data_IF_078747863809
#
_entry.id   IF_078747863809
#
_cell.length_a   1.000
_cell.length_b   1.000
_cell.length_c   1.000
_cell.angle_alpha   90.00
_cell.angle_beta   90.00
_cell.angle_gamma   90.00
#
_symmetry.space_group_name_H-M   'P 1'
#
loop_
_entity.id
_entity.type
_entity.pdbx_description
1 polymer ?
#
# COMPACT_ATOMS: atom_id res chain seq x y z
N UNK A 1 6.49 9.73 5.96
CA UNK A 1 4.76 9.88 5.44
C UNK A 1 4.09 9.37 7.04
N UNK A 2 2.59 10.08 7.09
CA UNK A 2 1.65 9.55 7.89
C UNK A 2 0.51 9.00 7.35
N UNK A 3 0.25 7.35 8.20
CA UNK A 3 -1.12 6.36 7.28
C UNK A 3 -2.36 6.85 8.56
N UNK A 4 -3.24 6.28 8.08
CA UNK A 4 -4.83 5.81 8.77
C UNK A 4 -5.12 4.51 8.90
N UNK A 5 -5.25 4.48 10.22
CA UNK A 5 -5.75 2.93 10.74
C UNK A 5 -6.81 3.28 11.49
N UNK A 6 -7.45 2.03 11.40
CA UNK A 6 -8.55 2.09 11.74
C UNK A 6 -9.14 0.55 12.29
N UNK A 7 -10.37 0.38 12.73
CA UNK A 7 -10.54 -1.37 12.37
C UNK A 7 -10.93 -1.74 11.28
N UNK A 8 -11.54 -0.91 9.88
CA UNK A 8 -11.13 -1.40 8.91
C UNK A 8 -9.97 -2.49 8.35
N UNK A 9 -8.76 -1.99 9.02
CA UNK A 9 -7.24 -1.91 8.36
C UNK A 9 -7.04 -3.16 9.33
N UNK A 10 -7.60 -3.60 10.25
CA UNK A 10 -7.33 -4.93 10.83
C UNK A 10 -8.21 -5.91 10.63
N UNK A 11 -9.27 -5.69 9.87
CA UNK A 11 -10.10 -6.44 9.21
C UNK A 11 -9.76 -6.99 8.20
N UNK A 12 -9.04 -6.12 7.27
CA UNK A 12 -8.29 -6.47 6.50
C UNK A 12 -7.05 -7.16 6.06
N UNK A 13 -6.29 -6.96 6.84
CA UNK A 13 -5.30 -8.23 7.56
C UNK A 13 -5.94 -9.44 7.97
N UNK A 14 -6.88 -9.75 8.79
CA UNK A 14 -7.30 -10.62 8.70
C UNK A 14 -7.97 -11.59 7.73
N UNK A 15 -8.85 -10.33 6.67
CA UNK A 15 -9.84 -11.23 5.92
C UNK A 15 -8.36 -11.41 4.68
N UNK A 16 -7.22 -10.67 3.99
CA UNK A 16 -6.08 -10.94 3.45
C UNK A 16 -5.58 -12.60 3.72
N UNK A 17 -5.66 -12.84 4.69
CA UNK A 17 -5.06 -14.16 5.35
C UNK A 17 -5.75 -15.74 5.01
N UNK A 18 -7.50 -15.32 4.44
CA UNK A 18 -8.01 -16.25 4.67
C UNK A 18 -8.55 -17.08 3.16
N UNK A 19 -8.54 -18.06 2.82
CA UNK A 19 -8.70 -18.91 1.57
C UNK A 19 -10.22 -17.87 1.16
N UNK A 20 -10.29 -17.42 -0.53
CA UNK A 20 -11.52 -17.08 -0.82
C UNK A 20 -11.45 -15.76 -0.64
N UNK A 21 -11.77 -15.51 0.71
CA UNK A 21 -12.02 -13.98 1.32
C UNK A 21 -10.93 -12.83 0.83
N UNK A 22 -10.04 -13.55 1.15
CA UNK A 22 -8.48 -12.79 0.67
C UNK A 22 -8.34 -12.23 -0.54
N UNK A 23 -9.39 -12.83 -1.35
CA UNK A 23 -8.81 -12.49 -2.90
C UNK A 23 -10.05 -11.68 -3.23
N UNK A 24 -11.58 -11.45 -2.92
CA UNK A 24 -12.44 -10.80 -2.62
C UNK A 24 -11.89 -8.86 -2.16
N UNK A 25 -10.88 -9.63 -1.10
CA UNK A 25 -10.62 -8.24 -0.42
C UNK A 25 -9.15 -7.72 -0.83
N UNK A 26 -8.78 -8.20 -1.48
CA UNK A 26 -7.27 -8.33 -2.45
C UNK A 26 -8.01 -7.23 -3.44
N UNK A 27 -8.94 -7.97 -4.49
CA UNK A 27 -9.59 -7.00 -4.96
C UNK A 27 -10.09 -5.88 -5.19
N UNK A 28 -10.59 -5.50 -3.96
CA UNK A 28 -11.22 -4.39 -3.72
C UNK A 28 -10.14 -3.25 -3.37
N UNK A 29 -8.85 -4.17 -2.37
CA UNK A 29 -8.35 -2.81 -1.76
C UNK A 29 -7.57 -2.09 -2.97
N UNK A 30 -7.11 -3.16 -3.97
CA UNK A 30 -7.02 -2.90 -5.40
C UNK A 30 -7.55 -1.35 -5.70
N UNK A 31 -8.64 -1.74 -6.08
CA UNK A 31 -9.51 -0.58 -6.44
C UNK A 31 -9.52 0.11 -5.58
N UNK A 32 -9.65 0.57 -4.74
CA UNK A 32 -9.13 1.65 -3.62
C UNK A 32 -8.32 2.41 -3.66
N UNK A 33 -7.19 1.70 -3.72
CA UNK A 33 -5.99 2.47 -3.86
C UNK A 33 -5.79 2.90 -5.41
N UNK A 34 -6.02 2.25 -6.06
CA UNK A 34 -6.47 2.71 -7.51
C UNK A 34 -6.98 4.19 -7.54
N UNK A 35 -8.10 3.93 -7.22
CA UNK A 35 -9.52 5.31 -7.47
C UNK A 35 -8.66 5.97 -6.58
N UNK A 36 -8.11 5.87 -5.53
CA UNK A 36 -7.68 7.03 -4.27
C UNK A 36 -6.31 7.66 -5.25
N UNK A 37 -5.43 6.96 -5.50
CA UNK A 37 -4.27 7.41 -6.85
C UNK A 37 -4.47 8.80 -7.99
N UNK A 38 -5.83 7.63 -8.50
CA UNK A 38 -6.11 8.54 -9.69
C UNK A 38 -6.88 9.96 -9.52
N UNK A 39 -7.18 10.20 -8.22
CA UNK A 39 -8.15 11.16 -7.93
C UNK A 39 -6.74 12.30 -7.37
N UNK A 40 -5.50 11.53 -7.35
CA UNK A 40 -4.18 12.67 -7.04
C UNK A 40 -3.78 12.36 -8.32
N UNK A 41 -4.34 12.37 -9.84
CA UNK A 41 -3.60 12.17 -10.76
C UNK A 41 -3.54 14.04 -11.17
N UNK A 42 -2.69 14.29 -12.12
CA UNK A 42 -3.16 15.30 -13.01
C UNK A 42 -4.30 15.09 -13.47
N UNK A 43 -4.55 16.52 -14.04
CA UNK A 43 -5.86 16.44 -14.92
C UNK A 43 -5.79 15.47 -16.34
N UNK A 44 -6.56 15.03 -16.72
CA UNK A 44 -6.75 14.26 -17.72
C UNK A 44 -5.82 12.82 -18.14
N UNK A 45 -4.98 12.74 -16.81
CA UNK A 45 -4.18 11.47 -16.68
C UNK A 45 -4.99 10.52 -15.76
N UNK A 46 -5.89 10.47 -15.75
CA UNK A 46 -6.65 9.18 -15.22
C UNK A 46 -6.88 7.55 -15.61
N UNK A 47 -7.20 7.63 -16.92
CA UNK A 47 -7.51 6.75 -17.80
C UNK A 47 -5.86 6.21 -18.52
N UNK A 48 -4.79 7.08 -18.67
CA UNK A 48 -3.45 6.23 -19.42
C UNK A 48 -2.53 5.81 -18.10
N UNK A 49 -3.01 6.17 -17.08
CA UNK A 49 -2.60 5.86 -15.73
C UNK A 49 -3.07 4.34 -14.95
N UNK A 50 -4.33 3.80 -15.08
CA UNK A 50 -5.65 3.22 -14.70
C UNK A 50 -4.61 1.56 -14.91
N UNK A 51 -4.62 1.75 -15.69
CA UNK A 51 -4.12 -0.37 -15.68
C UNK A 51 -2.88 -0.09 -14.87
N UNK A 52 -2.06 0.67 -15.01
CA UNK A 52 -0.48 0.38 -14.22
C UNK A 52 -0.85 0.32 -13.15
N UNK A 53 -1.34 1.41 -12.42
CA UNK A 53 -2.18 1.40 -11.32
C UNK A 53 -2.59 -0.17 -10.57
N UNK A 54 -3.68 -0.47 -11.27
CA UNK A 54 -4.22 -1.55 -11.18
C UNK A 54 -3.18 -3.12 -11.02
N UNK A 55 -2.76 -3.16 -11.81
CA UNK A 55 -1.37 -4.30 -11.89
C UNK A 55 -0.06 -4.03 -10.80
N UNK A 56 0.34 -2.58 -10.83
CA UNK A 56 1.41 -2.34 -9.58
C UNK A 56 0.73 -2.32 -7.80
N UNK A 57 -0.50 -2.29 -7.60
CA UNK A 57 -1.32 -2.57 -6.45
C UNK A 57 -1.49 -3.72 -6.27
N UNK A 58 -1.68 -4.46 -7.08
CA UNK A 58 -2.19 -5.99 -7.14
C UNK A 58 -0.53 -6.32 -6.49
N UNK A 59 0.58 -6.53 -7.34
CA UNK A 59 1.37 -7.02 -6.98
C UNK A 59 2.16 -6.24 -5.79
N UNK A 60 2.01 -5.40 -5.26
CA UNK A 60 2.14 -4.80 -3.55
C UNK A 60 1.54 -5.62 -2.99
N UNK A 61 -0.04 -6.14 -2.96
CA UNK A 61 -0.57 -6.45 -2.00
C UNK A 61 0.17 -7.88 -1.60
N UNK A 62 0.83 -8.69 -2.72
CA UNK A 62 1.61 -9.91 -2.22
C UNK A 62 2.98 -9.47 -1.63
N UNK A 63 3.11 -8.08 -1.51
CA UNK A 63 4.49 -7.79 -0.49
C UNK A 63 3.70 -7.09 1.05
N UNK A 64 2.75 -6.52 0.94
CA UNK A 64 1.72 -6.29 2.22
C UNK A 64 1.91 -7.85 2.98
N UNK A 65 0.99 -9.23 2.31
CA UNK A 65 1.68 -10.07 3.17
C UNK A 65 2.69 -10.89 3.36
N UNK A 66 3.58 -10.65 2.62
CA UNK A 66 4.90 -10.87 2.92
C UNK A 66 5.60 -10.46 3.99
N UNK A 67 5.11 -8.97 4.30
CA UNK A 67 5.79 -8.55 5.43
C UNK A 67 4.85 -8.52 6.59
N UNK A 68 3.86 -9.13 6.87
CA UNK A 68 3.02 -9.83 7.57
C UNK A 68 3.45 -11.11 8.10
N UNK A 69 3.51 -11.96 6.80
CA UNK A 69 4.48 -13.06 7.28
C UNK A 69 5.70 -13.17 8.24
N UNK A 70 6.18 -12.36 7.58
CA UNK A 70 7.51 -12.10 8.11
C UNK A 70 7.73 -10.97 9.66
N UNK A 71 6.44 -11.08 10.01
CA UNK A 71 5.88 -11.08 11.45
C UNK A 71 6.07 -9.41 11.99
N UNK A 72 6.64 -8.36 10.79
CA UNK A 72 5.84 -6.97 10.83
C UNK A 72 4.68 -6.38 11.32
N UNK A 73 4.37 -5.68 12.36
CA UNK A 73 3.19 -5.01 12.38
C UNK A 73 2.60 -4.50 11.16
N UNK A 74 0.84 -4.70 11.71
CA UNK A 74 0.32 -3.92 10.73
C UNK A 74 0.37 -2.77 9.88
N UNK A 75 0.77 -1.85 10.57
CA UNK A 75 1.07 -0.87 10.23
C UNK A 75 2.66 -0.64 9.61
N UNK A 76 3.54 -1.18 10.05
CA UNK A 76 4.86 -1.03 9.29
C UNK A 76 4.55 -2.22 8.23
N UNK A 77 4.07 -3.23 7.47
CA UNK A 77 3.76 -3.68 6.58
C UNK A 77 2.63 -3.00 5.25
N UNK A 78 1.82 -2.39 5.74
CA UNK A 78 1.26 -1.18 4.72
C UNK A 78 2.52 -0.50 4.94
N UNK A 79 3.26 0.59 5.90
CA UNK A 79 4.02 1.16 5.01
C UNK A 79 5.27 1.24 4.46
N UNK A 80 5.49 -0.34 4.30
CA UNK A 80 5.95 -0.90 3.07
C UNK A 80 5.77 -0.82 1.75
N UNK A 81 4.43 -1.15 1.28
CA UNK A 81 3.83 -0.71 0.39
C UNK A 81 3.65 1.02 -0.31
N UNK A 82 3.23 1.51 0.79
CA UNK A 82 3.03 2.42 0.82
C UNK A 82 4.85 3.11 0.20
N UNK A 83 6.01 3.03 0.50
CA UNK A 83 6.68 3.61 0.28
C UNK A 83 7.35 3.05 -1.27
N UNK A 84 7.19 1.51 -1.50
CA UNK A 84 6.92 0.82 -2.69
C UNK A 84 6.33 2.27 -3.94
N UNK A 85 5.07 2.35 -3.09
CA UNK A 85 4.13 3.10 -4.28
C UNK A 85 4.90 4.50 -4.88
N UNK A 86 5.88 5.29 -3.85
CA UNK A 86 6.25 6.27 -3.65
C UNK A 86 7.63 6.32 -4.58
N UNK A 87 8.26 4.78 -4.40
CA UNK A 87 9.48 4.64 -5.75
C UNK A 87 9.19 4.29 -6.63
N UNK A 88 7.55 3.87 -6.89
CA UNK A 88 6.87 3.73 -8.48
C UNK A 88 6.55 5.30 -9.43
N UNK A 89 5.80 6.12 -8.44
CA UNK A 89 5.42 7.21 -8.59
C UNK A 89 7.04 8.31 -9.03
N UNK A 90 7.83 8.05 -8.05
CA UNK A 90 9.25 8.53 -8.41
C UNK A 90 10.33 8.38 -9.51
N UNK A 91 9.90 7.07 -9.79
CA UNK A 91 10.31 6.43 -11.54
C UNK A 91 9.59 6.84 -12.55
N UNK A 92 8.18 7.29 -12.22
CA UNK A 92 7.86 7.67 -13.31
C UNK A 92 7.21 9.68 -13.31
N UNK A 93 7.70 10.26 -12.32
CA UNK A 93 7.82 12.03 -12.27
C UNK A 93 6.48 12.11 -11.84
N UNK A 94 5.71 11.27 -11.31
CA UNK A 94 4.14 11.37 -10.75
C UNK A 94 4.36 12.50 -9.30
N UNK A 95 5.00 13.31 -9.06
CA UNK A 95 5.26 13.92 -7.93
C UNK A 95 4.17 14.19 -7.31
N UNK A 96 2.78 14.69 -7.90
CA UNK A 96 1.53 14.95 -7.37
C UNK A 96 0.78 13.47 -6.58
N UNK A 97 1.18 12.42 -6.67
CA UNK A 97 0.79 11.01 -6.45
C UNK A 97 1.99 10.56 -5.41
N UNK A 98 2.65 11.19 -5.16
CA UNK A 98 4.27 11.17 -3.79
C UNK A 98 3.17 11.56 -2.19
N UNK A 99 3.45 10.27 -1.20
CA UNK A 99 2.98 10.71 -0.30
C UNK A 99 4.28 11.23 1.32
N UNK A 100 5.17 10.95 0.58
CA UNK A 100 6.61 11.74 1.22
C UNK A 100 7.93 12.32 0.15
N UNK A 101 7.90 13.55 0.75
CA UNK A 101 8.98 13.85 -0.49
C UNK A 101 10.15 13.20 -0.67
N UNK A 102 10.47 13.63 -2.02
CA UNK A 102 11.92 12.72 -3.08
C UNK A 102 13.02 12.92 -2.04
N UNK A 103 13.36 13.78 -1.14
CA UNK A 103 14.56 13.88 -0.90
C UNK A 103 14.58 12.52 0.81
N UNK A 104 13.72 12.56 0.97
CA UNK A 104 12.88 10.80 2.35
C UNK A 104 13.23 9.96 1.07
N UNK A 105 13.24 9.43 0.30
CA UNK A 105 13.62 8.20 -0.52
C UNK A 105 14.63 7.30 0.00
N UNK A 106 15.23 7.66 -0.17
CA UNK A 106 16.68 6.85 0.93
C UNK A 106 16.45 6.46 2.21
N UNK A 107 16.25 7.51 3.00
CA UNK A 107 15.49 6.92 4.37
C UNK A 107 14.79 6.29 4.76
N UNK A 108 13.70 6.38 3.63
CA UNK A 108 12.73 5.36 3.88
C UNK A 108 12.93 4.20 3.11
N UNK A 109 13.74 4.05 2.04
CA UNK A 109 14.37 2.80 1.71
C UNK A 109 14.72 1.90 2.71
N UNK A 110 16.06 2.77 3.73
CA UNK A 110 17.22 2.25 4.61
C UNK A 110 16.48 1.89 6.13
N UNK A 111 15.46 2.56 5.99
CA UNK A 111 14.52 1.67 7.40
C UNK A 111 14.12 0.44 6.79
N UNK A 112 14.05 -0.03 6.10
CA UNK A 112 13.07 -1.01 5.84
C UNK A 112 13.64 -2.22 4.76
N UNK A 113 15.43 -1.61 5.18
CA UNK A 113 16.44 -2.28 3.68
C UNK A 113 16.14 -3.88 4.00
N UNK A 114 16.89 -4.39 5.05
CA UNK A 114 16.30 -5.86 5.43
C UNK A 114 15.59 -6.72 4.70
N UNK A 115 14.79 -5.92 4.54
CA UNK A 115 12.83 -6.76 4.33
C UNK A 115 13.19 -6.45 2.67
N UNK A 116 13.43 -5.14 2.39
CA UNK A 116 13.43 -4.72 0.86
C UNK A 116 14.95 -5.93 -0.23
N UNK A 117 15.96 -5.52 0.05
CA UNK A 117 17.35 -6.51 -0.10
C UNK A 117 17.17 -7.89 -0.09
N UNK A 118 16.42 -8.32 0.77
CA UNK A 118 15.56 -9.90 0.65
C UNK A 118 14.55 -10.18 -0.51
N UNK A 119 13.98 -9.06 -0.69
CA UNK A 119 12.83 -9.73 -1.95
C UNK A 119 13.81 -8.52 -3.34
N UNK A 120 14.57 -7.83 -3.14
CA UNK A 120 15.41 -7.20 -4.10
C UNK A 120 14.55 -6.34 -4.51
N UNK A 121 13.67 -5.64 -3.84
CA UNK A 121 13.03 -4.30 -4.17
C UNK A 121 14.19 -2.94 -3.92
N UNK A 122 13.73 -1.80 -4.79
CA UNK A 122 15.11 -1.23 -5.01
C UNK A 122 14.13 0.30 -5.20
N UNK A 123 14.67 1.51 -4.78
CA UNK A 123 14.15 2.68 -5.57
C UNK A 123 13.70 2.84 -6.67
N UNK A 124 14.39 2.16 -7.89
CA UNK A 124 14.46 1.79 -9.39
C UNK A 124 13.90 0.84 -9.76
N UNK A 125 13.78 -0.73 -9.06
CA UNK A 125 12.94 -1.85 -9.15
C UNK A 125 11.90 -1.92 -8.18
N UNK A 126 10.62 -0.74 -8.10
CA UNK A 126 9.37 -1.43 -6.51
C UNK A 126 8.96 -2.69 -6.45
N UNK A 127 9.23 -3.29 -7.26
CA UNK A 127 8.53 -5.15 -7.01
C UNK A 127 9.23 -5.85 -6.94
N UNK A 128 10.75 -5.58 -7.28
CA UNK A 128 11.69 -6.52 -7.54
C UNK A 128 11.17 -8.17 -7.56
N UNK A 129 11.21 -8.91 -6.56
CA UNK A 129 10.87 -10.38 -6.55
C UNK A 129 9.10 -10.50 -6.76
N UNK A 130 7.99 -9.31 -6.13
CA UNK A 130 7.16 -9.55 -6.37
C UNK A 130 6.85 -9.00 -8.22
N UNK A 131 7.64 -8.53 -8.53
CA UNK A 131 6.59 -8.17 -10.30
C UNK A 131 6.21 -9.48 -10.78
N UNK A 132 4.67 -9.47 -11.41
CA UNK A 132 4.41 -9.98 -12.18
C UNK A 132 4.57 -10.76 -13.65
N UNK A 133 4.71 -11.65 -13.60
CA UNK A 133 5.52 -12.29 -14.90
C UNK A 133 5.12 -11.80 -15.44
N UNK A 134 4.13 -11.29 -16.41
CA UNK A 134 3.39 -10.71 -17.44
C UNK A 134 4.17 -9.19 -17.21
N UNK A 135 4.54 -8.63 -16.30
CA UNK A 135 4.71 -7.64 -16.10
C UNK A 135 3.26 -6.52 -16.10
N UNK A 136 3.52 -5.04 -15.34
CA UNK A 136 2.74 -3.94 -15.39
C UNK A 136 2.92 -3.09 -16.33
N UNK A 137 1.46 -3.13 -16.62
CA UNK A 137 0.87 -2.04 -17.96
C UNK A 137 1.76 -0.78 -17.72
N UNK A 138 2.36 -0.62 -19.07
CA UNK A 138 3.19 0.92 -19.64
C UNK A 138 2.07 1.99 -18.99
N UNK A 139 2.59 2.94 -18.47
CA UNK A 139 1.81 4.35 -18.27
C UNK A 139 2.66 5.68 -18.65
N UNK A 140 2.15 6.78 -19.71
CA UNK A 140 3.39 7.62 -19.95
C UNK A 140 3.76 8.45 -18.63
N UNK A 141 4.96 8.70 -18.37
CA UNK A 141 5.97 9.77 -17.45
C UNK A 141 5.93 10.69 -17.63
N UNK A 142 6.34 11.43 -16.54
CA UNK A 142 6.50 13.25 -16.62
C UNK A 142 8.05 13.50 -15.87
N UNK A 143 8.73 12.97 -16.42
CA UNK A 143 10.08 12.90 -15.42
C UNK A 143 10.49 14.53 -14.99
N UNK A 144 10.29 15.36 -16.34
CA UNK A 144 10.57 16.69 -16.51
C UNK A 144 10.04 17.48 -14.56
N UNK A 145 8.91 17.19 -14.19
CA UNK A 145 8.35 16.75 -12.91
C UNK A 145 9.46 16.94 -11.45
N UNK A 146 10.89 16.27 -11.74
CA UNK A 146 11.62 16.02 -11.07
C UNK A 146 12.90 17.12 -10.42
N UNK A 147 12.68 17.98 -11.94
CA UNK A 147 13.44 18.97 -11.45
C UNK A 147 13.64 20.32 -10.89
N UNK A 148 11.88 20.36 -10.76
CA UNK A 148 11.45 21.05 -9.32
C UNK A 148 10.45 20.45 -8.92
N UNK A 149 10.45 19.63 -8.14
CA UNK A 149 9.21 18.63 -7.81
C UNK A 149 8.08 19.68 -6.75
N UNK A 150 7.11 19.53 -7.11
CA UNK A 150 6.01 19.83 -6.25
C UNK A 150 5.03 18.44 -5.95
N UNK A 151 5.12 19.04 -4.58
CA UNK A 151 4.86 17.32 -4.02
C UNK A 151 3.44 17.85 -2.97
N UNK A 152 2.26 18.50 -3.92
CA UNK A 152 1.10 18.54 -3.19
C UNK A 152 0.24 17.96 -1.94
N UNK A 153 0.76 16.29 -1.82
CA UNK A 153 0.09 15.38 -0.82
C UNK A 153 1.30 14.84 -0.25
N UNK A 154 2.37 15.35 -0.20
CA UNK A 154 3.46 15.10 0.76
C UNK A 154 3.43 15.72 1.65
N UNK A 155 3.62 14.66 2.96
CA UNK A 155 4.46 15.18 4.37
C UNK A 155 5.31 14.65 4.84
N UNK A 156 6.43 15.32 4.66
CA UNK A 156 7.92 14.88 5.12
C UNK A 156 8.02 14.96 6.94
N UNK A 157 9.41 14.42 7.08
CA UNK A 157 9.34 14.76 8.78
C UNK A 157 9.05 13.19 9.33
N UNK A 158 8.64 12.29 8.82
CA UNK A 158 7.90 11.30 8.97
C UNK A 158 8.87 10.08 8.60
N UNK A 159 10.07 10.27 8.85
CA UNK A 159 10.88 8.76 8.12
C UNK A 159 11.57 8.23 9.58
N UNK A 160 11.70 8.77 10.43
CA UNK A 160 12.14 8.31 11.90
C UNK A 160 11.28 7.22 12.24
N UNK A 161 10.46 6.73 12.02
CA UNK A 161 9.14 5.92 12.61
C UNK A 161 8.51 5.66 12.05
N UNK A 162 6.92 4.67 12.05
CA UNK A 162 5.82 4.54 11.17
C UNK A 162 4.84 5.43 12.20
N UNK A 163 3.98 6.38 11.94
CA UNK A 163 3.29 7.56 11.92
C UNK A 163 2.02 6.95 11.36
N UNK A 164 0.85 6.74 12.50
CA UNK A 164 -0.40 6.49 12.34
C UNK A 164 -1.70 7.47 12.85
N UNK A 165 -2.25 8.02 11.79
CA UNK A 165 -3.79 8.45 12.88
C UNK A 165 -5.01 7.77 12.53
N UNK A 166 -4.90 8.31 13.32
CA UNK A 166 -6.36 7.12 14.32
C UNK A 166 -7.89 7.50 13.93
N UNK A 167 -8.84 6.98 14.17
CA UNK A 167 -10.13 7.33 13.92
C UNK A 167 -10.52 9.09 14.77
N UNK A 168 -9.92 9.20 16.06
CA UNK A 168 -10.36 10.50 16.37
C UNK A 168 -9.24 11.64 16.18
N UNK A 169 -8.52 11.27 15.17
CA UNK A 169 -7.54 11.97 14.87
C UNK A 169 -6.31 12.33 15.48
N UNK A 170 -6.22 11.15 16.80
CA UNK A 170 -4.82 11.71 17.00
C UNK A 170 -3.77 10.90 16.56
N UNK A 171 -2.72 11.28 16.48
CA UNK A 171 -1.11 10.71 15.86
C UNK A 171 -0.44 10.08 16.86
N UNK A 172 0.06 8.97 16.46
CA UNK A 172 0.66 7.80 17.37
C UNK A 172 1.85 7.30 16.46
N UNK A 173 3.14 6.32 16.71
CA UNK A 173 3.34 5.88 16.93
C UNK A 173 3.16 3.77 16.54
N UNK A 174 2.94 3.99 14.74
CA UNK A 174 2.35 2.41 14.93
C UNK A 174 3.36 1.40 15.39
N UNK A 175 2.48 0.10 14.90
CA UNK A 175 2.90 -1.13 15.82
C UNK A 175 2.25 -1.20 17.01
N UNK A 176 1.00 -0.73 17.44
CA UNK A 176 -0.19 -0.67 18.73
C UNK A 176 -0.60 -2.19 18.61
N UNK A 177 -0.47 -3.04 19.75
CA UNK A 177 -1.55 -4.34 19.34
C UNK A 177 -2.70 -4.39 18.61
N UNK A 178 -3.26 -5.77 17.55
CA UNK A 178 -4.52 -4.93 17.37
C UNK A 178 -6.15 -5.54 18.33
N UNK A 179 -6.70 -4.54 17.95
CA UNK A 179 -7.95 -4.47 18.97
C UNK A 179 -8.39 -5.65 19.21
N UNK A 180 -9.06 -6.20 20.43
CA UNK A 180 -9.96 -7.35 20.68
C UNK A 180 -11.23 -7.42 19.55
N UNK A 181 -11.58 -7.84 19.60
CA UNK A 181 -13.00 -8.07 18.52
C UNK A 181 -12.93 -7.66 17.41
N UNK A 182 -11.45 -7.96 16.63
CA UNK A 182 -11.91 -7.15 15.42
C UNK A 182 -12.13 -8.60 14.46
N UNK A 183 -13.60 -8.22 13.51
CA UNK A 183 -14.11 -9.26 13.39
C UNK A 183 -14.13 -8.94 11.79
N UNK A 184 -14.16 -10.40 10.97
CA UNK A 184 -14.09 -10.33 9.22
C UNK A 184 -15.07 -10.05 8.53
N UNK A 185 -16.27 -9.59 9.16
CA UNK A 185 -17.26 -8.78 8.11
C UNK A 185 -17.02 -7.52 8.05
N UNK A 186 -15.90 -6.61 9.13
CA UNK A 186 -15.43 -5.38 9.05
C UNK A 186 -14.64 -5.33 7.67
N UNK A 187 -14.00 -6.16 6.81
CA UNK A 187 -13.08 -6.05 6.16
C UNK A 187 -13.82 -5.53 4.93
N UNK A 188 -13.31 -4.60 4.15
CA UNK A 188 -13.62 -3.97 3.30
C UNK A 188 -13.77 -5.12 1.93
N UNK A 189 -15.44 -4.83 1.33
CA UNK A 189 -15.61 -6.10 0.18
C UNK A 189 -15.79 -7.39 0.22
N UNK A 190 -16.08 -7.63 1.59
CA UNK A 190 -16.57 -8.82 2.39
C UNK A 190 -18.63 -8.59 2.75
N UNK A 191 -18.88 -10.34 2.64
CA UNK A 191 -20.55 -9.90 3.11
C UNK A 191 -19.97 -10.80 3.94
N UNK A 192 -21.41 -10.96 4.42
CA UNK A 192 -21.77 -11.50 5.61
C UNK A 192 -21.44 -13.27 4.99
N UNK A 193 -22.51 -13.23 4.07
CA UNK A 193 -22.39 -14.86 3.26
C UNK A 193 -21.16 -15.30 3.07
N UNK A 194 -19.97 -14.37 3.08
CA UNK A 194 -19.04 -14.73 2.57
C UNK A 194 -18.10 -15.74 3.91
N UNK A 195 -18.54 -15.14 4.97
CA UNK A 195 -17.94 -15.40 5.95
C UNK A 195 -18.52 -16.56 6.22
N UNK A 196 -19.93 -17.07 6.50
CA UNK A 196 -20.49 -18.32 6.78
C UNK A 196 -19.98 -19.63 6.16
N UNK A 197 -19.79 -18.61 4.43
CA UNK A 197 -19.11 -20.23 3.65
C UNK A 197 -17.92 -21.01 4.26
N UNK A 198 -16.79 -20.32 4.74
CA UNK A 198 -15.73 -20.65 4.95
C UNK A 198 -15.26 -21.13 6.46
N UNK A 199 -16.82 -20.82 7.30
CA UNK A 199 -16.93 -21.53 8.73
C UNK A 199 -17.75 -22.84 8.29
N UNK A 200 -18.44 -22.57 7.58
CA UNK A 200 -19.42 -23.59 6.92
C UNK A 200 -18.60 -24.79 6.45
N UNK A 201 -17.95 -24.56 5.81
CA UNK A 201 -16.87 -26.01 5.24
C UNK A 201 -15.30 -26.61 6.12
N UNK A 202 -15.62 -26.00 6.91
CA UNK A 202 -14.54 -26.65 8.02
C UNK A 202 -15.29 -27.61 9.03
N UNK A 203 -17.09 -27.62 8.73
CA UNK A 203 -17.92 -28.41 9.68
C UNK A 203 -18.09 -30.10 9.39
#
# INVERSE_FOLDING_TARGET
MKIRQNVRHWASKKALTMPVVGQKTNDWLVNLHTRVFLDKAAEGRTEERRGHLDDFFDATMDTYVAALEAGFPEAEAREITHIQANFDFYNHGWTEMMEFPADELVDHYERYRDFFERYGITIDDPLGGFRPPEGVANAPSTPEKLDDPEHPHAEGGFADDVYVETDDGEIVVGGTEEPENVTVDRAPGVDPDDVEEVEGAES
#
